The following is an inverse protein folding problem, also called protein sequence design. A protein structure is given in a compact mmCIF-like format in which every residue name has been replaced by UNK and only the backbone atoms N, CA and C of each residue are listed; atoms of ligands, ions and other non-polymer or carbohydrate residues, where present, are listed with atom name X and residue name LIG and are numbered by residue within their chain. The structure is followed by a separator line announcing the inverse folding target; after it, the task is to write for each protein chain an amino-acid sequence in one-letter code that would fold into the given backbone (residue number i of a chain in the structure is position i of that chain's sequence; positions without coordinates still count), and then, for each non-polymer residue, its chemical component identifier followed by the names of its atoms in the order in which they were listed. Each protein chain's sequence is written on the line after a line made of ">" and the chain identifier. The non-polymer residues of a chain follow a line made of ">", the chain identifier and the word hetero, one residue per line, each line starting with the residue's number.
data_IF_487770435551
#
_entry.id   IF_487770435551
#
_cell.length_a   1.000
_cell.length_b   1.000
_cell.length_c   1.000
_cell.angle_alpha   90.00
_cell.angle_beta   90.00
_cell.angle_gamma   90.00
#
_symmetry.space_group_name_H-M   'P 1'
#
loop_
_entity.id
_entity.type
_entity.pdbx_description
1 polymer ?
#
# COMPACT_ATOMS: atom_id res chain seq x y z
N UNK A 1 -26.27 -26.12 4.97
CA UNK A 1 -26.58 -24.93 4.43
C UNK A 1 -27.53 -24.16 4.72
N UNK A 2 -27.32 -23.13 5.58
CA UNK A 2 -29.15 -22.41 5.40
C UNK A 2 -29.62 -22.08 4.11
N UNK A 3 -30.87 -21.58 4.08
CA UNK A 3 -31.56 -21.38 2.55
C UNK A 3 -31.01 -19.41 2.42
N UNK A 4 -30.90 -19.14 3.70
CA UNK A 4 -30.72 -17.40 3.49
C UNK A 4 -29.19 -17.21 3.30
N UNK A 5 -28.33 -18.07 3.75
CA UNK A 5 -27.16 -17.90 3.40
C UNK A 5 -26.90 -18.04 1.94
N UNK A 6 -27.56 -19.00 1.03
CA UNK A 6 -27.28 -18.89 -0.12
C UNK A 6 -27.85 -18.18 -0.98
N UNK A 7 -28.93 -17.35 -0.48
CA UNK A 7 -29.67 -16.36 -1.44
C UNK A 7 -28.76 -15.08 -0.78
N UNK A 8 -28.06 -15.10 0.30
CA UNK A 8 -27.13 -13.98 0.63
C UNK A 8 -25.72 -13.66 -0.51
N UNK A 9 -25.46 -15.14 -0.68
CA UNK A 9 -24.09 -15.51 -1.50
C UNK A 9 -24.44 -15.51 -2.98
N UNK A 10 -25.92 -15.44 -3.69
CA UNK A 10 -26.24 -15.33 -4.74
C UNK A 10 -26.45 -13.97 -4.78
N UNK A 11 -26.75 -13.21 -4.56
CA UNK A 11 -27.13 -11.43 -4.34
C UNK A 11 -25.16 -10.83 -4.32
N UNK A 12 -24.93 -11.50 -3.33
CA UNK A 12 -23.80 -10.71 -3.19
C UNK A 12 -22.55 -10.97 -4.61
N UNK A 13 -22.91 -12.10 -4.64
CA UNK A 13 -22.30 -12.72 -6.23
C UNK A 13 -22.42 -11.60 -7.44
N UNK A 14 -23.77 -11.50 -7.38
CA UNK A 14 -24.38 -10.71 -8.54
C UNK A 14 -23.87 -8.91 -8.52
N UNK A 15 -23.93 -8.26 -7.48
CA UNK A 15 -22.96 -7.51 -7.44
C UNK A 15 -21.96 -6.90 -7.48
N UNK A 16 -21.02 -8.16 -7.13
CA UNK A 16 -19.72 -7.99 -7.47
C UNK A 16 -19.58 -7.88 -8.75
N UNK A 17 -20.07 -9.19 -9.46
CA UNK A 17 -20.35 -9.17 -10.99
C UNK A 17 -20.46 -7.63 -12.05
N UNK A 18 -21.45 -7.09 -11.40
CA UNK A 18 -21.95 -6.01 -11.72
C UNK A 18 -21.15 -5.01 -11.51
N UNK A 19 -20.16 -4.75 -10.56
CA UNK A 19 -19.19 -3.79 -10.08
C UNK A 19 -18.16 -3.73 -11.22
N UNK A 20 -17.39 -5.51 -11.03
CA UNK A 20 -16.69 -5.31 -12.09
C UNK A 20 -16.72 -5.15 -13.66
N UNK A 21 -17.90 -5.26 -13.97
CA UNK A 21 -18.32 -4.62 -15.50
C UNK A 21 -18.50 -3.55 -15.50
N UNK A 22 -18.88 -2.68 -14.32
CA UNK A 22 -19.11 -1.28 -14.15
C UNK A 22 -17.83 -0.60 -13.77
N UNK A 23 -17.14 -0.90 -13.55
CA UNK A 23 -16.02 -0.61 -13.07
C UNK A 23 -15.04 -1.17 -13.60
N UNK A 24 -14.07 -1.00 -15.03
CA UNK A 24 -13.00 -1.96 -15.57
C UNK A 24 -11.47 -1.67 -14.80
N UNK A 25 -10.83 -1.74 -15.03
CA UNK A 25 -9.86 -1.86 -13.89
C UNK A 25 -8.95 -1.23 -14.70
N UNK A 26 -8.60 0.56 -14.68
CA UNK A 26 -7.68 0.98 -15.00
C UNK A 26 -6.55 0.78 -14.81
N UNK A 27 -5.84 0.39 -15.10
CA UNK A 27 -4.22 0.50 -14.55
C UNK A 27 -3.42 1.68 -13.92
N UNK A 28 -3.65 2.68 -15.42
CA UNK A 28 -3.15 3.80 -15.57
C UNK A 28 -3.51 4.78 -14.09
N UNK A 29 -4.75 4.43 -14.24
CA UNK A 29 -5.58 5.34 -12.37
C UNK A 29 -5.37 5.20 -11.70
N UNK A 30 -4.80 3.24 -11.24
CA UNK A 30 -4.77 2.98 -10.14
C UNK A 30 -3.17 2.90 -9.60
N UNK A 31 -2.11 3.61 -10.80
CA UNK A 31 -0.77 4.04 -10.19
C UNK A 31 -0.87 5.63 -10.00
N UNK A 32 -1.67 6.66 -10.46
CA UNK A 32 -1.71 7.71 -10.18
C UNK A 32 -1.81 8.39 -8.26
N UNK A 33 -1.13 8.57 -7.96
CA UNK A 33 -0.51 9.05 -6.69
C UNK A 33 -1.27 10.58 -5.82
N UNK A 34 -2.01 11.36 -6.87
CA UNK A 34 -2.38 12.67 -7.06
C UNK A 34 -3.54 12.18 -5.95
N UNK A 35 -3.33 12.65 -5.44
CA UNK A 35 -5.47 12.80 -4.65
C UNK A 35 -6.16 13.80 -5.14
N UNK A 36 -7.28 13.38 -5.28
CA UNK A 36 -8.45 14.65 -5.76
C UNK A 36 -8.71 15.72 -5.08
N UNK A 37 -8.91 16.81 -6.01
CA UNK A 37 -8.51 18.35 -5.31
C UNK A 37 -9.97 18.45 -4.56
N UNK A 38 -10.38 17.77 -3.86
CA UNK A 38 -11.61 17.64 -3.50
C UNK A 38 -11.67 15.97 -1.86
N UNK A 39 -10.91 15.89 -2.00
CA UNK A 39 -10.19 15.01 -1.17
C UNK A 39 -10.45 15.36 0.10
N UNK A 40 -11.38 14.62 0.84
CA UNK A 40 -11.58 15.05 2.20
C UNK A 40 -10.55 14.37 3.19
N UNK A 41 -10.81 14.72 4.82
CA UNK A 41 -9.89 14.28 5.74
C UNK A 41 -9.62 12.49 5.92
N UNK A 42 -10.93 11.59 5.10
CA UNK A 42 -10.32 10.48 5.34
C UNK A 42 -9.88 9.68 3.83
N UNK A 43 -9.56 10.59 3.17
CA UNK A 43 -8.96 10.57 1.60
C UNK A 43 -7.13 9.32 2.04
N UNK A 44 -7.37 8.40 1.54
CA UNK A 44 -6.36 7.51 1.69
C UNK A 44 -5.96 6.86 0.78
N UNK A 45 -4.49 7.56 -0.07
CA UNK A 45 -3.85 6.30 -1.39
C UNK A 45 -2.86 6.13 -0.82
N UNK A 46 -2.28 5.15 -0.48
CA UNK A 46 -1.06 4.77 0.00
C UNK A 46 -0.47 3.22 -0.43
N UNK A 47 0.57 3.59 -0.69
CA UNK A 47 1.83 2.21 -1.29
C UNK A 47 2.43 1.87 -0.24
N UNK A 48 2.55 0.14 -0.25
CA UNK A 48 3.26 -0.47 0.67
C UNK A 48 4.22 -1.04 0.22
N UNK A 49 5.12 -1.27 0.66
CA UNK A 49 6.55 -2.22 -0.13
C UNK A 49 7.10 -2.70 1.19
N UNK A 50 7.76 -4.11 0.94
CA UNK A 50 8.32 -4.88 1.87
C UNK A 50 9.23 -5.52 1.28
N UNK A 51 10.52 -5.69 1.42
CA UNK A 51 11.74 -6.66 1.02
C UNK A 51 12.50 -6.72 1.92
N UNK A 52 13.34 -8.18 1.67
CA UNK A 52 13.66 -9.07 2.06
C UNK A 52 15.31 -9.31 1.24
N UNK A 53 16.10 -9.37 2.13
CA UNK A 53 18.13 -10.24 1.08
C UNK A 53 17.97 -11.07 2.09
N UNK A 54 19.12 -11.97 1.12
CA UNK A 54 19.48 -13.19 2.06
C UNK A 54 20.50 -13.09 2.99
N UNK A 55 20.96 -11.77 3.40
CA UNK A 55 21.40 -11.23 4.40
C UNK A 55 20.76 -11.20 5.93
N UNK A 56 19.05 -11.17 5.80
CA UNK A 56 18.80 -11.16 6.70
C UNK A 56 17.98 -9.57 7.45
N UNK A 57 18.34 -8.62 6.19
CA UNK A 57 17.54 -7.08 5.83
C UNK A 57 16.12 -7.42 5.55
N UNK A 58 15.71 -6.52 6.17
CA UNK A 58 13.93 -5.95 6.19
C UNK A 58 14.10 -5.03 5.98
N UNK A 59 13.16 -4.16 4.45
CA UNK A 59 12.72 -3.09 4.77
C UNK A 59 10.94 -3.14 4.50
N UNK A 60 10.49 -2.39 5.63
CA UNK A 60 8.94 -2.41 5.19
C UNK A 60 8.64 -0.67 5.19
N UNK A 61 7.74 0.11 4.10
CA UNK A 61 7.36 1.06 3.79
C UNK A 61 5.90 1.50 3.48
N UNK A 62 5.60 2.16 4.19
CA UNK A 62 4.28 2.69 3.90
C UNK A 62 4.32 4.44 3.54
N UNK A 63 4.22 4.90 1.79
CA UNK A 63 3.84 6.22 1.93
C UNK A 63 2.54 6.44 1.59
N UNK A 64 1.66 7.71 1.86
CA UNK A 64 0.16 7.50 2.07
C UNK A 64 -0.10 9.34 1.47
N UNK A 65 -0.68 9.45 0.70
CA UNK A 65 -1.48 10.47 0.28
C UNK A 65 -2.95 10.76 0.95
N UNK A 66 -2.83 11.39 2.07
CA UNK A 66 -3.95 11.67 2.97
C UNK A 66 -4.67 13.10 2.41
N UNK A 67 -6.19 12.99 2.80
CA UNK A 67 -6.52 14.46 2.45
C UNK A 67 -6.40 15.77 3.06
N UNK A 68 -6.41 16.85 2.86
CA UNK A 68 -5.84 18.40 3.48
C UNK A 68 -4.22 18.37 3.24
N UNK A 69 -3.73 18.38 2.18
CA UNK A 69 -1.99 18.08 1.76
C UNK A 69 -1.70 17.37 2.78
N UNK A 70 -2.20 16.37 3.44
CA UNK A 70 -1.31 15.50 4.35
C UNK A 70 -0.36 14.12 3.79
N UNK A 71 1.12 13.86 4.40
CA UNK A 71 1.58 12.89 3.66
C UNK A 71 2.03 12.11 5.05
N UNK A 72 1.61 10.77 5.11
CA UNK A 72 2.22 9.86 5.64
C UNK A 72 3.32 9.36 5.76
N UNK A 73 4.24 8.30 6.16
CA UNK A 73 5.15 7.89 5.98
C UNK A 73 5.59 6.89 7.15
N UNK A 74 5.42 5.75 7.03
CA UNK A 74 6.18 4.85 8.17
C UNK A 74 7.06 3.99 6.85
N UNK A 75 8.32 3.98 7.89
CA UNK A 75 9.90 3.23 7.40
C UNK A 75 10.18 2.29 8.71
N UNK A 76 10.35 1.13 8.21
CA UNK A 76 10.76 0.65 9.35
C UNK A 76 11.99 -0.59 8.89
N UNK A 77 13.19 -0.20 8.85
CA UNK A 77 14.33 -0.90 8.66
C UNK A 77 14.70 -2.04 9.62
N UNK A 78 15.11 -2.93 9.06
CA UNK A 78 16.18 -4.18 10.01
C UNK A 78 17.20 -4.49 9.86
N UNK A 79 18.36 -4.89 10.40
CA UNK A 79 19.62 -4.98 9.46
C UNK A 79 19.94 -6.58 9.47
N UNK A 80 20.94 -6.92 9.30
CA UNK A 80 21.05 -8.52 9.67
C UNK A 80 21.68 -8.70 10.96
N UNK A 81 22.24 -7.91 11.83
CA UNK A 81 22.54 -8.28 12.96
C UNK A 81 21.39 -7.90 13.98
N UNK A 82 19.79 -7.38 13.48
CA UNK A 82 18.81 -7.83 14.06
C UNK A 82 18.23 -6.47 14.76
N UNK A 83 19.15 -5.03 14.45
CA UNK A 83 19.03 -4.10 15.20
C UNK A 83 17.88 -3.57 13.87
N UNK A 84 16.49 -3.04 14.78
CA UNK A 84 15.84 -2.63 14.01
C UNK A 84 15.58 -1.06 14.59
N UNK A 85 14.60 0.18 13.40
CA UNK A 85 14.98 0.94 12.99
C UNK A 85 13.83 1.88 12.61
N UNK A 86 13.47 2.84 12.94
CA UNK A 86 12.03 3.82 12.19
C UNK A 86 12.30 4.98 12.39
N UNK A 87 11.43 5.92 11.43
CA UNK A 87 11.33 6.94 11.86
C UNK A 87 10.17 7.25 12.56
N UNK A 88 10.27 8.41 13.49
CA UNK A 88 9.97 8.75 14.59
C UNK A 88 8.69 9.97 13.86
N UNK A 89 9.07 10.79 12.82
CA UNK A 89 8.05 12.00 12.81
C UNK A 89 7.51 10.91 11.29
N UNK A 90 6.27 10.46 11.58
CA UNK A 90 5.29 9.98 10.47
C UNK A 90 4.21 10.38 9.58
N UNK A 91 3.38 11.78 10.23
CA UNK A 91 2.84 13.02 9.69
C UNK A 91 3.39 13.98 8.89
N UNK A 92 3.34 14.47 8.16
CA UNK A 92 3.39 15.78 7.26
C UNK A 92 2.02 16.61 6.67
N UNK A 93 2.17 17.72 7.13
CA UNK A 93 0.84 18.31 6.79
C UNK A 93 1.57 19.86 5.97
N UNK A 94 1.27 19.86 5.07
CA UNK A 94 1.72 21.35 4.13
C UNK A 94 3.31 21.48 3.80
N UNK A 95 4.00 20.23 4.63
CA UNK A 95 5.68 19.88 4.39
C UNK A 95 5.91 18.77 3.64
N UNK A 96 7.53 18.85 2.87
CA UNK A 96 7.52 17.94 2.07
C UNK A 96 8.25 16.69 3.17
N UNK A 97 8.01 15.43 2.68
CA UNK A 97 8.16 14.41 3.71
C UNK A 97 9.61 14.08 2.98
N UNK A 98 10.32 13.02 3.87
CA UNK A 98 11.72 12.48 3.42
C UNK A 98 11.54 11.51 2.73
N UNK A 99 10.98 11.46 2.00
CA UNK A 99 10.47 10.21 1.59
C UNK A 99 9.76 10.40 -0.07
N UNK A 100 10.20 9.88 -1.02
CA UNK A 100 9.28 9.85 -2.59
C UNK A 100 8.96 9.01 -3.12
N UNK A 101 7.72 8.58 -3.67
CA UNK A 101 7.48 7.36 -4.29
C UNK A 101 6.98 7.85 -5.31
N UNK A 102 7.59 7.14 -7.07
CA UNK A 102 6.88 7.32 -8.13
C UNK A 102 6.97 5.80 -9.20
N UNK A 103 5.94 5.82 -9.70
CA UNK A 103 5.78 5.02 -10.48
C UNK A 103 6.63 5.25 -11.81
N UNK A 104 7.75 4.50 -12.47
CA UNK A 104 8.55 4.76 -13.64
C UNK A 104 7.89 4.13 -14.23
N UNK A 105 7.45 2.79 -14.81
CA UNK A 105 6.50 2.04 -15.79
C UNK A 105 5.01 1.77 -15.12
N UNK A 106 4.08 1.95 -15.75
CA UNK A 106 2.58 1.47 -15.03
C UNK A 106 2.80 -0.09 -15.39
N UNK A 107 2.24 -0.51 -13.63
CA UNK A 107 2.19 -2.15 -13.59
C UNK A 107 3.24 -2.87 -13.44
N UNK A 108 4.67 -1.56 -13.80
CA UNK A 108 6.00 -3.00 -13.54
C UNK A 108 6.98 -2.20 -12.50
N UNK A 109 6.82 -0.74 -12.74
CA UNK A 109 8.24 -0.33 -11.78
C UNK A 109 7.76 0.88 -11.20
N UNK A 110 8.51 0.49 -9.90
CA UNK A 110 8.34 1.93 -9.39
C UNK A 110 9.16 2.21 -8.14
N UNK A 111 9.51 3.89 -8.10
CA UNK A 111 11.01 3.85 -7.55
C UNK A 111 10.89 4.67 -6.10
N UNK A 112 11.53 3.91 -5.14
CA UNK A 112 11.10 4.94 -3.94
C UNK A 112 12.32 5.62 -3.39
N UNK A 113 12.77 6.41 -2.58
CA UNK A 113 13.84 7.26 -1.68
C UNK A 113 13.15 7.41 -0.45
N UNK A 114 14.34 7.41 0.41
CA UNK A 114 13.74 8.16 1.76
C UNK A 114 15.59 8.73 1.89
N UNK A 115 15.74 9.90 2.18
CA UNK A 115 16.92 10.84 3.08
C UNK A 115 16.04 11.48 4.26
N UNK A 116 16.35 11.05 5.36
CA UNK A 116 16.27 11.54 6.59
C UNK A 116 16.58 10.47 8.01
N UNK A 117 16.02 11.05 9.08
CA UNK A 117 16.66 9.98 10.68
C UNK A 117 15.73 9.17 10.83
N UNK A 118 16.33 7.89 11.11
CA UNK A 118 16.00 6.72 11.95
C UNK A 118 16.26 6.71 12.97
N UNK A 119 15.36 6.20 14.22
CA UNK A 119 15.99 6.00 15.82
C UNK A 119 15.87 4.67 15.53
N UNK A 120 17.17 4.20 16.42
CA UNK A 120 17.35 2.54 16.40
C UNK A 120 16.46 2.49 17.97
N UNK A 121 15.63 1.34 17.59
CA UNK A 121 14.73 0.58 18.72
C UNK A 121 14.91 0.04 19.72
N UNK A 122 16.51 -0.29 20.08
CA UNK A 122 17.21 -0.90 21.51
C UNK A 122 17.81 0.06 21.70
N UNK A 123 18.39 1.53 21.71
CA UNK A 123 19.14 2.38 21.73
C UNK A 123 18.59 3.62 22.20
N UNK A 124 17.71 3.80 21.31
CA UNK A 124 17.20 5.16 21.23
C UNK A 124 17.90 6.08 20.32
N UNK A 125 19.35 5.75 19.90
CA UNK A 125 19.91 7.17 18.98
C UNK A 125 19.50 6.91 17.98
N UNK A 126 19.68 8.35 17.35
CA UNK A 126 19.37 8.54 16.09
C UNK A 126 20.43 8.53 14.99
N UNK A 127 20.12 7.84 13.91
CA UNK A 127 21.25 7.89 12.43
C UNK A 127 20.57 8.74 11.37
N UNK A 128 21.55 8.49 10.34
CA UNK A 128 21.13 9.29 9.11
C UNK A 128 20.85 8.23 8.51
N UNK A 129 19.82 8.02 7.46
CA UNK A 129 19.81 7.11 6.36
C UNK A 129 19.75 7.67 4.93
N UNK A 130 20.15 7.14 4.25
CA UNK A 130 19.36 7.48 2.94
C UNK A 130 19.55 6.31 2.13
N UNK A 131 18.12 5.66 1.86
CA UNK A 131 17.85 4.69 1.00
C UNK A 131 16.91 4.83 -0.11
N UNK A 132 17.37 4.11 -1.22
CA UNK A 132 16.86 3.97 -2.56
C UNK A 132 16.54 2.61 -3.04
N UNK A 133 15.28 2.23 -3.21
CA UNK A 133 15.00 1.34 -3.65
C UNK A 133 13.94 1.58 -5.11
N UNK A 134 14.21 0.53 -6.18
CA UNK A 134 13.67 -0.39 -7.27
C UNK A 134 12.33 -1.46 -6.94
N UNK A 135 11.45 -1.37 -7.49
CA UNK A 135 10.37 -2.58 -7.59
C UNK A 135 10.13 -2.88 -8.65
N UNK A 136 10.76 -4.11 -9.35
CA UNK A 136 9.90 -4.79 -10.72
C UNK A 136 9.11 -5.81 -10.61
N UNK A 137 8.19 -5.64 -11.06
CA UNK A 137 6.83 -6.29 -11.13
C UNK A 137 7.38 -7.72 -11.67
N UNK A 138 7.79 -8.89 -11.13
CA UNK A 138 7.87 -10.15 -12.04
C UNK A 138 6.85 -10.80 -12.82
N UNK A 139 5.21 -10.39 -12.41
CA UNK A 139 4.45 -10.93 -13.38
C UNK A 139 3.17 -9.75 -13.43
N UNK A 140 2.19 -10.48 -13.51
CA UNK A 140 0.61 -9.34 -13.92
C UNK A 140 0.54 -8.84 -12.77
N UNK A 141 -0.56 -7.06 -12.87
CA UNK A 141 -1.19 -6.78 -11.37
C UNK A 141 -1.90 -7.84 -11.23
N UNK A 142 -2.13 -7.84 -9.72
CA UNK A 142 -3.21 -8.74 -9.31
C UNK A 142 -4.16 -7.43 -8.21
N UNK A 143 -5.64 -6.86 -9.19
CA UNK A 143 -5.92 -6.33 -8.24
C UNK A 143 -6.97 -7.27 -7.58
N UNK A 144 -7.62 -7.03 -5.92
CA UNK A 144 -8.22 -7.69 -5.46
C UNK A 144 -9.75 -7.89 -5.95
N UNK A 145 -10.33 -6.84 -6.15
CA UNK A 145 -12.11 -6.18 -6.51
C UNK A 145 -12.30 -6.78 -8.10
N UNK A 146 -10.90 -7.04 -9.03
CA UNK A 146 -11.46 -7.72 -10.45
C UNK A 146 -10.85 -9.09 -10.61
N UNK A 147 -10.07 -9.41 -9.77
CA UNK A 147 -8.90 -10.52 -10.30
C UNK A 147 -9.40 -11.74 -9.04
N UNK A 148 -10.32 -11.36 -7.92
CA UNK A 148 -10.66 -12.57 -6.71
C UNK A 148 -11.83 -13.13 -7.83
N UNK A 149 -12.25 -14.53 -7.95
CA UNK A 149 -13.37 -14.78 -7.98
C UNK A 149 -14.55 -14.59 -7.04
N UNK A 150 -15.67 -13.87 -7.50
CA UNK A 150 -16.65 -12.99 -6.74
C UNK A 150 -17.50 -14.43 -6.30
N UNK A 151 -17.20 -15.92 -6.23
CA UNK A 151 -18.23 -16.72 -6.03
C UNK A 151 -17.56 -16.70 -4.51
N UNK A 152 -15.87 -17.21 -4.65
CA UNK A 152 -15.54 -17.17 -3.17
C UNK A 152 -15.64 -16.31 -2.53
N UNK A 153 -15.30 -14.86 -2.44
CA UNK A 153 -15.59 -13.58 -1.97
C UNK A 153 -17.43 -13.65 -1.70
N UNK A 154 -18.37 -14.06 -2.08
CA UNK A 154 -19.69 -13.97 -1.97
C UNK A 154 -20.06 -14.54 -0.96
N UNK A 155 -19.40 -16.28 -1.26
CA UNK A 155 -18.97 -17.27 -0.12
C UNK A 155 -18.62 -16.89 1.08
N UNK A 156 -17.39 -16.09 1.38
CA UNK A 156 -17.26 -15.76 2.83
C UNK A 156 -17.61 -14.57 3.32
N UNK A 157 -18.16 -13.75 2.91
CA UNK A 157 -19.01 -12.76 3.11
C UNK A 157 -20.51 -13.31 3.78
N UNK A 158 -21.38 -13.97 2.85
CA UNK A 158 -22.27 -14.34 3.23
C UNK A 158 -22.66 -15.64 4.51
N UNK A 159 -21.56 -15.77 5.20
CA UNK A 159 -21.00 -16.55 6.31
C UNK A 159 -21.11 -15.92 7.26
N UNK A 160 -21.31 -14.55 7.70
CA UNK A 160 -21.32 -13.56 8.80
C UNK A 160 -22.56 -13.15 8.51
#
# INVERSE_FOLDING_TARGET
>A
MNIITHLKERLFCRILDKRKRSNPLDEQSAELFTPPADADEFHNNSYYFSCHDMAGNSLLLRHAQRGANTTEVWLAYKDAKGNAYINEKQRFVGEAPPSSVSCTEVAKTWAFSYNGKLKNMKTGKQVSANIGCEFSATGDIFEFGHHLDSRVLAKSIAKE
#
